data_IF_351184735614
#
_entry.id   IF_351184735614
#
_cell.length_a   1.000
_cell.length_b   1.000
_cell.length_c   1.000
_cell.angle_alpha   90.00
_cell.angle_beta   90.00
_cell.angle_gamma   90.00
#
_symmetry.space_group_name_H-M   'P 1'
#
loop_
_entity.id
_entity.type
_entity.pdbx_description
1 polymer ?
#
# COMPACT_ATOMS: atom_id res chain seq x y z
N UNK A 1 -32.49 -2.55 -6.50
CA UNK A 1 -31.82 -3.41 -5.86
C UNK A 1 -30.62 -3.13 -5.94
N UNK A 2 -30.48 -3.26 -4.70
CA UNK A 2 -28.65 -3.80 -4.47
C UNK A 2 -28.33 -4.00 -2.86
N UNK A 3 -27.96 -5.08 -2.19
CA UNK A 3 -28.08 -5.62 -1.13
C UNK A 3 -26.88 -5.10 -0.26
N UNK A 4 -26.71 -5.31 0.76
CA UNK A 4 -25.88 -5.37 2.11
C UNK A 4 -24.67 -4.31 2.16
N UNK A 5 -24.00 -4.07 3.13
CA UNK A 5 -24.31 -4.79 4.60
C UNK A 5 -23.60 -4.32 6.20
N UNK A 6 -24.81 -3.96 6.83
CA UNK A 6 -24.57 -3.78 7.89
C UNK A 6 -23.86 -4.62 8.79
N UNK A 7 -22.26 -4.12 9.56
CA UNK A 7 -21.91 -4.97 10.42
C UNK A 7 -21.45 -4.59 11.53
N UNK A 8 -21.91 -4.27 12.29
CA UNK A 8 -21.11 -4.02 13.71
C UNK A 8 -20.66 -5.22 14.50
N UNK A 9 -19.29 -4.56 14.95
CA UNK A 9 -18.85 -5.63 15.97
C UNK A 9 -17.45 -6.39 15.78
N UNK A 10 -16.20 -6.27 16.07
CA UNK A 10 -15.58 -6.72 16.69
C UNK A 10 -14.87 -7.57 16.04
N UNK A 11 -12.92 -6.86 16.09
CA UNK A 11 -11.73 -7.45 16.45
C UNK A 11 -11.70 -8.55 15.30
N UNK A 12 -11.93 -8.50 14.10
CA UNK A 12 -11.39 -9.35 12.67
C UNK A 12 -10.82 -8.64 11.55
N UNK A 13 -9.91 -8.86 10.95
CA UNK A 13 -9.36 -7.97 10.26
C UNK A 13 -10.62 -8.41 8.99
N UNK A 14 -10.84 -7.66 8.39
CA UNK A 14 -12.13 -7.60 7.14
C UNK A 14 -11.72 -6.40 6.45
N UNK A 15 -11.38 -7.18 4.84
CA UNK A 15 -11.09 -6.42 4.07
C UNK A 15 -12.48 -5.68 3.77
N UNK A 16 -12.07 -4.50 3.43
CA UNK A 16 -13.44 -3.38 3.36
C UNK A 16 -13.27 -2.72 1.98
N UNK A 17 -11.90 -2.73 1.42
CA UNK A 17 -11.04 -2.30 0.04
C UNK A 17 -12.33 -3.38 -0.63
N UNK A 18 -12.93 -2.66 -2.23
CA UNK A 18 -13.10 -3.58 -2.99
C UNK A 18 -12.05 -3.82 -4.20
N UNK A 19 -12.48 -5.16 -4.85
CA UNK A 19 -11.53 -5.36 -5.74
C UNK A 19 -10.73 -4.14 -6.81
N UNK A 20 -11.76 -3.51 -7.23
CA UNK A 20 -11.49 -2.16 -8.27
C UNK A 20 -10.83 -1.41 -7.24
N UNK A 21 -10.97 -0.76 -6.29
CA UNK A 21 -10.31 0.02 -5.64
C UNK A 21 -8.56 -0.24 -5.37
N UNK A 22 -8.52 -1.68 -4.72
CA UNK A 22 -7.00 -2.58 -4.91
C UNK A 22 -6.15 -2.22 -5.90
N UNK A 23 -7.18 -2.95 -7.38
CA UNK A 23 -6.34 -2.95 -8.84
C UNK A 23 -6.59 -1.37 -9.17
N UNK A 24 -6.97 -0.08 -8.98
CA UNK A 24 -6.62 0.99 -8.66
C UNK A 24 -5.39 1.63 -8.33
N UNK A 25 -4.97 1.02 -6.85
CA UNK A 25 -3.96 1.06 -6.21
C UNK A 25 -2.96 0.43 -6.58
N UNK A 26 -3.07 -0.56 -6.72
CA UNK A 26 -2.18 -1.60 -7.33
C UNK A 26 -1.64 -1.45 -8.84
N UNK A 27 -2.52 -0.25 -9.73
CA UNK A 27 -1.67 0.29 -10.86
C UNK A 27 -1.29 1.59 -10.38
N UNK A 28 -1.80 2.83 -9.52
CA UNK A 28 -0.83 3.54 -9.44
C UNK A 28 0.31 3.41 -8.73
N UNK A 29 0.56 2.27 -7.42
CA UNK A 29 2.01 1.89 -7.02
C UNK A 29 3.17 1.51 -8.46
N UNK A 30 2.12 0.26 -9.19
CA UNK A 30 3.42 0.21 -10.39
C UNK A 30 3.55 1.35 -11.20
N UNK A 31 2.95 2.73 -11.09
CA UNK A 31 3.72 3.79 -12.07
C UNK A 31 4.46 4.62 -11.04
N UNK A 32 4.37 4.60 -9.62
CA UNK A 32 4.89 5.67 -8.99
C UNK A 32 6.64 4.63 -8.65
N UNK A 33 6.43 3.38 -8.25
CA UNK A 33 7.43 2.56 -8.36
C UNK A 33 8.57 2.82 -9.46
N UNK A 34 8.17 3.50 -10.61
CA UNK A 34 9.28 4.10 -11.55
C UNK A 34 9.72 5.40 -11.80
N UNK A 35 8.60 6.00 -11.04
CA UNK A 35 9.12 7.92 -11.07
C UNK A 35 9.87 8.02 -9.60
N UNK A 36 9.72 7.25 -8.63
CA UNK A 36 10.67 7.64 -7.32
C UNK A 36 11.91 7.13 -7.62
N UNK A 37 12.75 7.47 -6.54
CA UNK A 37 14.18 7.62 -6.14
C UNK A 37 14.43 6.00 -5.78
N UNK A 38 14.94 5.23 -6.01
CA UNK A 38 15.10 3.28 -5.60
C UNK A 38 15.50 3.68 -4.79
N UNK A 39 15.79 4.46 -3.53
CA UNK A 39 16.61 4.22 -2.40
C UNK A 39 16.30 5.65 -1.61
N UNK A 40 16.00 5.55 -0.47
CA UNK A 40 15.86 7.10 0.67
C UNK A 40 17.26 7.49 1.03
N UNK A 41 17.29 8.31 1.24
CA UNK A 41 18.68 9.39 1.54
C UNK A 41 19.96 8.60 2.76
N UNK A 42 19.05 7.73 3.56
CA UNK A 42 19.83 6.61 4.49
C UNK A 42 20.12 5.32 4.10
N UNK A 43 19.64 4.77 3.12
CA UNK A 43 20.31 4.03 2.15
C UNK A 43 18.61 2.52 1.53
N UNK A 44 17.61 3.04 2.75
CA UNK A 44 16.50 1.84 2.23
C UNK A 44 15.99 1.82 0.93
N UNK A 45 15.06 0.55 0.62
CA UNK A 45 14.74 0.81 -0.83
C UNK A 45 13.72 0.87 -0.92
N UNK A 46 13.20 2.07 -1.28
CA UNK A 46 12.01 2.32 -2.08
C UNK A 46 11.13 1.74 -2.98
N UNK A 47 12.27 0.80 -3.85
CA UNK A 47 11.35 -0.16 -4.52
C UNK A 47 10.58 -1.29 -3.85
N UNK A 48 11.55 -1.67 -2.63
CA UNK A 48 11.54 -2.82 -2.16
C UNK A 48 9.93 -2.87 -1.46
N UNK A 49 9.87 -1.63 -0.64
CA UNK A 49 8.93 -1.19 -0.11
C UNK A 49 7.85 -1.23 -0.73
N UNK A 50 7.35 -0.34 -2.23
CA UNK A 50 6.04 -0.44 -2.78
C UNK A 50 5.80 -2.03 -3.32
N UNK A 51 7.29 -2.96 -3.67
CA UNK A 51 7.12 -4.14 -3.68
C UNK A 51 6.34 -5.10 -2.48
N UNK A 52 6.64 -4.54 -1.82
CA UNK A 52 5.80 -5.21 -0.22
C UNK A 52 4.18 -5.12 -0.50
N UNK A 53 4.04 -3.25 -0.41
CA UNK A 53 2.93 -2.82 -0.83
C UNK A 53 2.08 -3.62 -1.55
N UNK A 54 2.60 -3.59 -2.74
CA UNK A 54 1.48 -4.45 -4.22
C UNK A 54 1.47 -6.17 -4.00
N UNK A 55 2.17 -6.62 -3.06
CA UNK A 55 2.45 -8.10 -2.62
C UNK A 55 1.33 -8.57 -1.60
N UNK A 56 1.48 -7.56 -0.26
CA UNK A 56 0.41 -7.25 0.65
C UNK A 56 -0.84 -7.06 -0.39
N UNK A 57 -1.33 -5.98 -0.67
CA UNK A 57 -3.03 -5.85 -1.89
C UNK A 57 -3.36 -7.10 -2.69
N UNK A 58 -2.22 -7.80 -3.34
CA UNK A 58 -2.59 -8.47 -4.25
C UNK A 58 -2.66 -9.84 -3.58
N UNK A 59 -1.97 -10.12 -2.40
CA UNK A 59 -2.06 -11.71 -1.55
C UNK A 59 -3.32 -11.44 -0.66
N UNK A 60 -3.83 -9.99 0.03
CA UNK A 60 -4.59 -9.61 1.35
C UNK A 60 -3.51 -10.07 2.26
N UNK A 61 -2.27 -10.02 2.43
CA UNK A 61 -1.49 -10.12 3.48
C UNK A 61 -2.15 -9.96 5.26
N UNK A 62 -1.86 -10.70 6.50
CA UNK A 62 -2.43 -10.20 7.11
C UNK A 62 -0.98 -9.33 8.12
N UNK A 63 -1.33 -8.68 8.85
CA UNK A 63 -0.12 -7.88 9.54
C UNK A 63 0.71 -8.48 10.21
N UNK A 64 0.17 -9.88 10.46
CA UNK A 64 1.27 -11.08 11.32
C UNK A 64 2.20 -11.30 10.44
N UNK A 65 1.90 -11.62 9.25
CA UNK A 65 2.48 -12.60 7.86
C UNK A 65 3.55 -11.45 7.22
N UNK A 66 3.07 -10.24 7.52
CA UNK A 66 3.69 -8.91 6.96
C UNK A 66 4.62 -9.06 7.69
N UNK A 67 4.99 -9.31 9.01
CA UNK A 67 5.35 -8.96 10.25
C UNK A 67 6.89 -10.03 9.83
N UNK A 68 6.24 -11.20 9.87
CA UNK A 68 7.33 -12.33 9.90
C UNK A 68 7.68 -12.46 8.38
N UNK A 69 7.07 -12.07 6.97
CA UNK A 69 8.12 -12.06 5.75
C UNK A 69 8.95 -11.06 5.74
N UNK A 70 8.95 -9.77 6.51
CA UNK A 70 9.98 -8.87 6.32
C UNK A 70 10.64 -8.49 7.96
N UNK A 71 10.85 -9.68 8.84
CA UNK A 71 11.12 -9.35 10.26
C UNK A 71 12.57 -8.30 10.08
N UNK A 72 13.51 -8.64 9.18
CA UNK A 72 14.89 -7.95 9.00
C UNK A 72 14.93 -6.65 8.28
N UNK A 73 13.75 -6.12 7.62
CA UNK A 73 13.62 -5.09 6.84
C UNK A 73 12.58 -4.31 7.57
N UNK A 74 13.04 -3.19 8.47
CA UNK A 74 11.69 -2.43 9.11
C UNK A 74 10.94 -1.31 7.58
N UNK A 75 12.00 -0.87 7.04
CA UNK A 75 11.57 -0.15 5.96
C UNK A 75 10.20 -0.33 5.19
N UNK A 76 11.02 -1.99 4.85
CA UNK A 76 9.70 -2.81 3.77
C UNK A 76 8.65 -2.97 4.60
N UNK A 77 8.54 -4.04 5.89
CA UNK A 77 7.45 -4.27 7.04
C UNK A 77 6.95 -3.17 6.97
N UNK A 78 7.33 -1.77 7.58
CA UNK A 78 6.33 -0.49 7.76
C UNK A 78 5.39 -0.54 6.40
N UNK A 79 6.17 -0.50 5.19
CA UNK A 79 5.24 -0.32 4.00
C UNK A 79 4.41 -1.17 3.65
N UNK A 80 4.59 -2.52 4.06
CA UNK A 80 3.29 -3.66 3.78
C UNK A 80 2.36 -2.96 4.50
N UNK A 81 2.73 -2.99 6.24
CA UNK A 81 1.70 -2.69 7.42
C UNK A 81 0.79 -1.76 6.97
N UNK A 82 1.32 -0.71 6.23
CA UNK A 82 0.19 0.38 5.23
C UNK A 82 -0.80 0.14 4.53
N UNK A 83 0.06 -0.97 3.56
CA UNK A 83 -0.79 -1.72 2.87
C UNK A 83 -1.94 -2.90 3.24
N UNK A 84 -1.90 -3.05 4.46
CA UNK A 84 -2.65 -3.93 4.86
C UNK A 84 -3.48 -2.95 6.21
N UNK A 85 -3.49 -1.73 6.56
CA UNK A 85 -4.10 -1.06 7.27
C UNK A 85 -5.24 -0.66 6.54
N UNK A 86 -4.71 -0.18 4.93
CA UNK A 86 -5.43 0.90 4.12
C UNK A 86 -6.79 -0.27 3.49
N UNK A 87 -5.91 -2.07 3.65
CA UNK A 87 -7.43 -2.96 3.31
C UNK A 87 -8.10 -2.71 3.67
N UNK A 88 -8.04 -2.93 5.51
CA UNK A 88 -8.55 -3.05 6.54
C UNK A 88 -9.65 -1.95 6.52
N UNK A 89 -9.41 -0.73 5.44
CA UNK A 89 -10.30 0.52 6.23
C UNK A 89 -10.04 1.55 6.69
N UNK A 90 -8.41 1.18 7.28
CA UNK A 90 -7.59 2.36 8.38
C UNK A 90 -6.60 3.09 7.30
N UNK A 91 -6.45 3.89 7.90
CA UNK A 91 -5.21 4.78 7.34
C UNK A 91 -4.74 5.18 5.78
N UNK A 92 -4.21 5.63 4.95
CA UNK A 92 -4.31 6.79 3.55
C UNK A 92 -4.03 5.37 2.94
N UNK A 93 -4.14 5.87 2.06
CA UNK A 93 -3.95 4.85 0.10
C UNK A 93 -2.59 4.68 0.46
N UNK A 94 -2.09 3.58 0.16
CA UNK A 94 -0.34 3.19 0.19
C UNK A 94 0.36 4.45 -0.98
N UNK A 95 -0.03 4.30 -1.90
CA UNK A 95 0.55 5.30 -3.09
C UNK A 95 0.66 6.70 -2.20
N UNK A 96 -0.23 7.69 -1.43
CA UNK A 96 -0.13 8.29 -0.76
C UNK A 96 1.22 8.93 -0.65
N UNK A 97 2.15 7.77 0.18
CA UNK A 97 3.30 8.01 1.04
C UNK A 97 4.45 8.05 -0.47
N UNK A 98 4.16 8.58 -1.52
CA UNK A 98 5.46 7.94 -2.38
C UNK A 98 4.89 9.44 -3.38
N UNK A 99 3.53 10.06 -3.48
CA UNK A 99 3.41 10.75 -4.16
C UNK A 99 4.38 12.36 -3.87
N UNK A 100 4.72 12.67 -2.37
CA UNK A 100 5.56 13.33 -1.92
C UNK A 100 7.04 13.04 -2.64
N UNK A 101 7.11 12.38 -3.46
CA UNK A 101 8.72 11.76 -3.81
C UNK A 101 8.91 12.19 -5.15
N UNK A 102 7.19 11.93 -5.63
CA UNK A 102 7.32 12.28 -7.36
C UNK A 102 7.43 13.78 -7.56
N UNK A 103 8.91 14.27 -7.61
CA UNK A 103 8.82 15.38 -7.60
C UNK A 103 8.13 16.52 -8.55
N UNK A 104 8.09 17.76 -7.61
CA UNK A 104 6.85 18.50 -8.30
C UNK A 104 7.46 18.79 -9.80
N UNK A 105 6.53 17.85 -10.51
CA UNK A 105 6.03 18.05 -12.01
C UNK A 105 5.60 19.29 -12.26
N UNK A 106 6.17 20.01 -12.73
CA UNK A 106 5.90 21.56 -13.28
C UNK A 106 5.18 20.89 -14.90
N UNK A 107 4.91 19.95 -15.63
CA UNK A 107 4.62 18.89 -16.51
C UNK A 107 3.53 18.27 -16.92
N UNK A 108 2.76 18.32 -15.64
CA UNK A 108 1.50 17.49 -15.68
C UNK A 108 0.17 17.95 -17.10
N UNK A 109 0.56 19.44 -17.08
CA UNK A 109 -0.36 19.98 -17.79
C UNK A 109 0.19 20.82 -18.77
N UNK A 110 0.38 19.97 -19.78
CA UNK A 110 0.83 20.09 -21.04
C UNK A 110 0.69 19.61 -21.95
#
# INVERSE_FOLDING_TARGET
>A
MNNVISITTGLAHRITRTPDEIGAEISLLIKLRNLIPPVTAFGDSNIEGIDAQIAVLRERMSVKGIVEEWDDDHHVQSAGVFAAEWLSGEGEAPSSGWLDLVGDEDGWMN
#
